data_IF_749634095503
#
_entry.id   IF_749634095503
#
_cell.length_a   1.000
_cell.length_b   1.000
_cell.length_c   1.000
_cell.angle_alpha   90.00
_cell.angle_beta   90.00
_cell.angle_gamma   90.00
#
_symmetry.space_group_name_H-M   'P 1'
#
loop_
_entity.id
_entity.type
_entity.pdbx_description
1 polymer ?
#
# COMPACT_ATOMS: atom_id res chain seq x y z
N UNK A 1 0.17 8.36 -13.18
CA UNK A 1 0.74 9.62 -12.11
C UNK A 1 1.44 8.81 -10.91
N UNK A 2 2.28 9.41 -10.63
CA UNK A 2 3.50 8.46 -9.86
C UNK A 2 4.35 9.33 -9.21
N UNK A 3 4.68 9.49 -8.13
CA UNK A 3 5.43 10.11 -7.09
C UNK A 3 7.15 9.35 -7.46
N UNK A 4 7.76 10.14 -7.82
CA UNK A 4 9.20 10.51 -8.36
C UNK A 4 10.19 9.87 -7.85
N UNK A 5 11.01 9.12 -8.12
CA UNK A 5 11.89 8.37 -7.12
C UNK A 5 12.07 7.60 -5.86
N UNK A 6 10.36 7.51 -6.15
CA UNK A 6 9.68 6.11 -5.00
C UNK A 6 9.56 5.12 -5.05
N UNK A 7 9.92 3.69 -4.25
CA UNK A 7 9.34 2.29 -4.90
C UNK A 7 8.51 2.02 -5.86
N UNK A 8 7.55 2.65 -5.77
CA UNK A 8 6.43 3.04 -6.70
C UNK A 8 6.83 3.29 -8.57
N UNK A 9 7.84 4.56 -8.10
CA UNK A 9 8.08 4.78 -9.65
C UNK A 9 8.68 3.68 -10.17
N UNK A 10 9.58 3.25 -9.66
CA UNK A 10 10.55 1.93 -10.08
C UNK A 10 9.89 1.21 -10.48
N UNK A 11 8.72 0.80 -9.90
CA UNK A 11 7.90 -0.52 -9.94
C UNK A 11 6.69 -0.74 -10.80
N UNK A 12 6.51 0.84 -11.31
CA UNK A 12 5.14 0.97 -12.63
C UNK A 12 6.42 1.21 -13.82
N UNK A 13 7.73 1.93 -13.83
CA UNK A 13 8.55 1.74 -14.71
C UNK A 13 9.03 0.72 -15.31
N UNK A 14 8.56 -0.71 -14.41
CA UNK A 14 9.26 -2.14 -14.65
C UNK A 14 8.00 -2.62 -15.49
N UNK A 15 6.83 -2.30 -14.85
CA UNK A 15 5.43 -3.09 -15.23
C UNK A 15 4.84 -2.74 -16.26
N UNK A 16 5.05 -1.48 -16.85
CA UNK A 16 4.09 -0.53 -17.67
C UNK A 16 4.16 -1.02 -18.72
N UNK A 17 4.03 -0.95 -19.74
CA UNK A 17 3.51 -1.17 -20.93
C UNK A 17 4.39 -0.11 -21.66
N UNK A 18 5.17 -0.21 -22.94
CA UNK A 18 6.27 0.75 -23.88
C UNK A 18 4.99 1.70 -23.87
N UNK A 19 3.88 1.34 -24.06
CA UNK A 19 2.67 2.70 -24.75
C UNK A 19 2.27 3.32 -23.36
N UNK A 20 2.71 3.05 -22.56
CA UNK A 20 1.92 3.96 -21.44
C UNK A 20 3.13 5.60 -20.95
N UNK A 21 1.99 6.27 -20.95
CA UNK A 21 2.62 7.58 -21.00
C UNK A 21 2.18 7.93 -18.82
N UNK A 22 3.77 7.78 -18.45
CA UNK A 22 3.98 7.93 -17.24
C UNK A 22 4.09 9.12 -16.89
N UNK A 23 3.73 9.84 -16.37
CA UNK A 23 3.54 10.88 -15.59
C UNK A 23 4.10 11.17 -14.25
N UNK A 24 5.28 11.63 -14.06
CA UNK A 24 5.95 11.59 -12.43
C UNK A 24 5.23 13.09 -12.14
N UNK A 25 5.43 13.25 -10.32
CA UNK A 25 5.77 14.18 -9.56
C UNK A 25 6.27 14.25 -8.55
N UNK A 26 6.85 15.18 -7.80
CA UNK A 26 7.45 15.23 -7.04
C UNK A 26 6.58 15.18 -5.95
N UNK A 27 5.47 14.79 -5.28
CA UNK A 27 4.83 14.68 -4.28
C UNK A 27 3.40 13.80 -4.27
N UNK A 28 2.80 13.73 -3.33
CA UNK A 28 1.65 12.43 -3.67
C UNK A 28 0.27 13.60 -3.98
N UNK A 29 0.37 14.56 -3.26
CA UNK A 29 -1.03 15.18 -3.37
C UNK A 29 -1.19 15.43 -5.12
N UNK A 30 -0.12 16.11 -5.92
CA UNK A 30 0.17 16.01 -7.12
C UNK A 30 -0.72 15.07 -7.93
N UNK A 31 0.25 13.81 -7.10
CA UNK A 31 -0.19 12.54 -8.24
C UNK A 31 -1.87 12.52 -7.71
N UNK A 32 -2.53 12.66 -6.45
CA UNK A 32 -3.88 12.18 -6.49
C UNK A 32 -4.34 13.43 -7.25
N UNK A 33 -4.21 14.71 -7.27
CA UNK A 33 -4.60 15.74 -8.02
C UNK A 33 -4.78 15.56 -9.69
N UNK A 34 -4.06 15.11 -10.11
CA UNK A 34 -3.90 14.34 -11.59
C UNK A 34 -4.93 13.03 -12.00
N UNK A 35 -5.26 12.12 -10.73
CA UNK A 35 -6.51 11.60 -11.27
C UNK A 35 -7.33 11.84 -10.87
N UNK A 36 -7.93 12.55 -9.59
CA UNK A 36 -9.19 13.12 -9.53
C UNK A 36 -9.45 14.21 -10.48
N UNK A 37 -8.67 15.08 -10.81
CA UNK A 37 -9.16 15.53 -12.06
C UNK A 37 -9.12 15.45 -13.25
N UNK A 38 -8.89 14.13 -13.51
CA UNK A 38 -8.90 13.20 -14.51
C UNK A 38 -7.55 13.23 -15.79
N UNK A 39 -6.65 14.12 -15.60
CA UNK A 39 -5.75 14.47 -15.80
C UNK A 39 -4.84 13.15 -16.28
N UNK A 40 -4.79 12.44 -15.60
CA UNK A 40 -4.21 10.74 -15.59
C UNK A 40 -5.70 9.51 -14.90
N UNK A 41 -5.61 8.21 -15.66
CA UNK A 41 -6.33 7.28 -15.71
C UNK A 41 -6.04 6.45 -14.63
N UNK A 42 -4.76 6.37 -14.36
CA UNK A 42 -4.32 5.86 -12.87
C UNK A 42 -3.26 6.51 -12.09
N UNK A 43 -3.70 6.27 -10.65
CA UNK A 43 -1.87 6.54 -10.18
C UNK A 43 -1.81 5.09 -9.05
N UNK A 44 -1.01 5.40 -9.00
CA UNK A 44 0.06 4.47 -8.24
C UNK A 44 1.01 5.20 -6.97
N UNK A 45 0.35 4.60 -5.46
CA UNK A 45 0.69 5.15 -4.66
C UNK A 45 0.59 3.65 -3.68
N UNK A 46 0.80 4.02 -2.24
CA UNK A 46 0.93 2.97 -1.02
C UNK A 46 -0.03 2.91 -0.94
N UNK A 47 -0.69 1.61 -0.20
CA UNK A 47 -1.84 1.09 0.06
C UNK A 47 -2.74 2.22 1.07
N UNK A 48 -1.97 3.10 2.38
CA UNK A 48 -2.53 3.80 3.17
C UNK A 48 -3.17 5.24 2.52
N UNK A 49 -2.23 5.87 1.35
CA UNK A 49 -2.36 6.80 0.36
C UNK A 49 -3.86 6.59 -0.07
N UNK A 50 -3.79 5.14 -0.61
CA UNK A 50 -5.21 4.54 -1.44
C UNK A 50 -6.61 4.59 -0.69
N UNK A 51 -6.06 3.95 0.54
CA UNK A 51 -7.10 3.75 1.62
C UNK A 51 -7.79 5.46 1.80
N UNK A 52 -6.80 6.22 2.18
CA UNK A 52 -7.48 7.66 2.07
C UNK A 52 -7.73 8.13 0.94
N UNK A 53 -7.63 8.17 -0.33
CA UNK A 53 -8.38 8.04 -1.38
C UNK A 53 -9.52 7.66 -1.71
N UNK A 54 -9.90 6.20 -1.53
CA UNK A 54 -10.67 5.36 -1.57
C UNK A 54 -12.18 6.25 -1.02
N UNK A 55 -11.43 6.60 1.07
CA UNK A 55 -12.24 6.99 1.90
C UNK A 55 -12.84 8.54 1.48
N UNK A 56 -12.21 9.12 0.83
CA UNK A 56 -12.46 10.70 0.46
C UNK A 56 -13.27 11.33 -0.86
N UNK A 57 -12.95 9.94 -1.93
CA UNK A 57 -13.27 10.16 -3.44
C UNK A 57 -14.77 9.41 -3.27
N UNK A 58 -16.10 9.49 -2.64
CA UNK A 58 -17.32 9.17 -2.61
C UNK A 58 -18.00 9.24 -3.93
N UNK A 59 -17.53 10.62 -4.46
CA UNK A 59 -18.27 10.93 -5.91
C UNK A 59 -17.74 9.86 -7.10
N UNK A 60 -16.56 9.40 -7.11
CA UNK A 60 -15.62 8.93 -8.52
C UNK A 60 -15.27 7.33 -8.13
N UNK A 61 -15.72 7.00 -6.46
CA UNK A 61 -15.51 5.35 -6.58
C UNK A 61 -14.02 5.14 -6.76
N UNK A 62 -13.22 5.93 -6.70
CA UNK A 62 -12.08 4.82 -7.31
C UNK A 62 -11.75 3.33 -6.59
N UNK A 63 -11.16 2.68 -7.31
CA UNK A 63 -10.70 1.32 -7.21
C UNK A 63 -9.39 0.76 -7.32
N UNK A 64 -8.88 -0.29 -6.87
CA UNK A 64 -7.48 -0.94 -7.17
C UNK A 64 -7.64 -2.38 -8.42
N UNK A 65 -6.72 -1.81 -9.02
CA UNK A 65 -6.70 -2.58 -10.97
C UNK A 65 -5.52 -3.12 -10.63
N UNK A 66 -4.68 -3.00 -9.71
CA UNK A 66 -3.39 -3.68 -9.83
C UNK A 66 -2.45 -3.90 -8.58
N UNK A 67 -2.31 -4.81 -8.63
CA UNK A 67 -0.94 -4.90 -7.14
C UNK A 67 0.59 -4.89 -8.02
N UNK A 68 0.92 -4.06 -8.15
CA UNK A 68 2.11 -3.81 -8.80
C UNK A 68 3.68 -4.46 -8.00
N UNK A 69 3.83 -4.32 -6.50
CA UNK A 69 4.45 -4.53 -5.48
C UNK A 69 3.85 -5.15 -4.43
N UNK A 70 4.73 -6.29 -3.93
CA UNK A 70 4.43 -6.35 -2.27
C UNK A 70 5.80 -5.88 -1.69
N UNK A 71 5.71 -5.37 -1.00
CA UNK A 71 6.83 -5.40 -0.01
C UNK A 71 6.81 -5.65 1.93
N UNK A 72 6.37 -6.67 2.21
CA UNK A 72 6.46 -6.73 2.98
C UNK A 72 6.71 -6.00 4.31
N UNK A 73 6.09 -5.16 5.85
CA UNK A 73 6.49 -4.50 6.58
C UNK A 73 6.46 -5.34 8.09
N UNK A 74 7.80 -5.18 8.03
CA UNK A 74 8.59 -5.43 9.15
C UNK A 74 8.85 -5.22 10.61
N UNK A 75 8.95 -5.92 11.79
CA UNK A 75 8.73 -5.04 13.19
C UNK A 75 10.25 -5.27 13.17
N UNK A 76 11.24 -3.79 13.57
CA UNK A 76 12.67 -3.75 13.59
C UNK A 76 12.72 -3.96 14.85
N UNK A 77 13.55 -4.78 15.30
CA UNK A 77 14.09 -4.88 16.62
C UNK A 77 15.70 -5.03 17.01
N UNK A 78 16.23 -4.68 18.16
CA UNK A 78 17.65 -4.68 18.37
C UNK A 78 18.03 -5.90 18.63
N UNK A 79 19.41 -6.09 17.70
CA UNK A 79 19.56 -7.23 17.70
C UNK A 79 20.27 -8.08 19.06
N UNK A 80 20.16 -9.56 18.82
CA UNK A 80 19.79 -10.24 20.24
C UNK A 80 18.95 -10.17 21.41
N UNK A 81 17.77 -9.46 20.24
CA UNK A 81 16.41 -9.68 21.58
C UNK A 81 15.58 -10.56 21.30
N UNK A 82 15.96 -11.79 21.99
CA UNK A 82 15.21 -12.88 21.48
C UNK A 82 13.84 -12.86 21.93
N UNK A 83 14.29 -12.58 23.24
CA UNK A 83 12.91 -12.96 24.38
C UNK A 83 11.42 -11.48 23.77
N UNK A 84 12.35 -10.51 23.19
CA UNK A 84 11.14 -9.56 22.80
C UNK A 84 10.89 -9.76 21.46
N UNK A 85 11.65 -10.04 20.95
CA UNK A 85 11.20 -11.20 19.38
C UNK A 85 10.28 -11.96 19.64
N UNK A 86 10.45 -12.75 20.21
CA UNK A 86 9.09 -13.85 20.47
C UNK A 86 7.84 -13.29 20.83
N UNK A 87 8.23 -12.46 22.27
CA UNK A 87 7.15 -12.01 22.29
C UNK A 87 6.12 -10.83 21.41
N UNK A 88 6.55 -10.19 20.37
CA UNK A 88 6.06 -9.30 19.63
C UNK A 88 5.63 -10.61 18.43
N UNK A 89 6.36 -11.63 17.90
CA UNK A 89 5.95 -12.68 17.17
C UNK A 89 4.27 -13.44 17.55
N UNK A 90 4.59 -13.29 18.85
CA UNK A 90 3.02 -14.08 19.65
C UNK A 90 2.15 -12.82 19.33
N UNK A 91 2.82 -12.10 20.29
CA UNK A 91 1.27 -10.81 20.23
C UNK A 91 0.67 -10.88 18.65
N UNK A 92 1.44 -10.90 17.35
CA UNK A 92 0.88 -10.89 16.37
C UNK A 92 0.58 -11.99 15.93
N UNK A 93 0.56 -13.02 15.49
CA UNK A 93 0.34 -14.62 15.72
C UNK A 93 -1.14 -14.37 15.97
N UNK A 94 -1.19 -13.95 17.85
CA UNK A 94 -2.42 -13.97 18.30
C UNK A 94 -3.96 -13.00 17.70
N UNK A 95 -2.97 -11.98 16.99
CA UNK A 95 -4.21 -10.83 16.06
C UNK A 95 -3.99 -11.56 14.97
N UNK A 96 -3.55 -12.19 14.42
CA UNK A 96 -4.29 -13.33 13.51
C UNK A 96 -5.01 -14.36 13.47
N UNK A 97 -5.14 -15.10 14.63
CA UNK A 97 -5.88 -15.96 14.94
C UNK A 97 -7.44 -15.81 15.36
N UNK A 98 -6.85 -14.65 16.23
CA UNK A 98 -8.83 -14.05 16.23
C UNK A 98 -9.26 -13.05 15.64
N UNK A 99 -8.45 -12.56 14.58
CA UNK A 99 -9.07 -12.05 13.46
C UNK A 99 -9.03 -10.16 13.81
N UNK A 100 -8.76 -9.71 14.58
CA UNK A 100 -8.20 -8.39 14.63
C UNK A 100 -7.06 -7.51 13.72
N UNK A 101 -5.69 -8.66 13.36
CA UNK A 101 -5.44 -8.04 12.34
C UNK A 101 -6.35 -7.56 11.06
N UNK A 102 -6.94 -8.73 10.86
CA UNK A 102 -7.79 -8.62 9.67
C UNK A 102 -8.71 -7.36 10.19
N UNK A 103 -9.39 -7.16 10.63
CA UNK A 103 -10.48 -6.11 11.03
C UNK A 103 -9.50 -4.91 11.25
N UNK A 104 -8.21 -4.49 11.81
CA UNK A 104 -7.49 -3.48 11.50
C UNK A 104 -7.09 -3.13 9.90
N UNK A 105 -6.73 -4.02 9.28
CA UNK A 105 -6.43 -3.86 7.32
C UNK A 105 -8.13 -3.57 6.97
N UNK A 106 -8.89 -3.89 7.57
CA UNK A 106 -10.03 -3.21 7.48
C UNK A 106 -10.64 -1.65 7.88
N UNK A 107 -10.17 -1.72 8.90
CA UNK A 107 -10.56 -0.07 9.48
C UNK A 107 -10.09 0.75 8.69
N UNK A 108 -8.15 0.58 8.38
CA UNK A 108 -7.37 1.28 8.19
C UNK A 108 -7.26 1.66 6.62
N UNK A 109 -6.70 0.94 5.97
CA UNK A 109 -6.56 0.23 4.31
C UNK A 109 -7.89 0.36 3.92
N UNK A 110 -8.62 -0.31 4.35
CA UNK A 110 -10.52 -0.66 3.58
C UNK A 110 -10.30 -1.81 2.33
N UNK A 111 -9.49 -2.61 3.08
CA UNK A 111 -9.10 -4.23 2.14
C UNK A 111 -9.21 -5.48 3.11
N UNK A 112 -9.82 -6.43 3.50
CA UNK A 112 -9.17 -7.74 3.99
C UNK A 112 -7.68 -7.66 3.72
N UNK A 113 -7.30 -8.55 5.18
CA UNK A 113 -5.75 -8.62 5.16
C UNK A 113 -5.84 -10.08 3.94
N UNK A 114 -4.72 -9.41 3.35
CA UNK A 114 -4.19 -10.46 2.41
C UNK A 114 -3.14 -11.99 2.86
N UNK A 115 -3.38 -13.10 3.26
CA UNK A 115 -2.84 -14.10 4.11
C UNK A 115 -1.64 -14.21 3.27
N UNK A 116 -1.37 -13.87 1.97
CA UNK A 116 -0.07 -14.11 1.10
C UNK A 116 1.19 -12.80 1.91
N UNK A 117 0.55 -11.61 2.08
CA UNK A 117 1.41 -10.55 2.00
C UNK A 117 1.97 -11.14 3.22
N UNK A 118 1.65 -12.17 3.96
CA UNK A 118 2.56 -12.51 5.50
C UNK A 118 3.41 -13.39 5.24
N UNK A 119 3.47 -13.86 4.28
CA UNK A 119 4.60 -14.84 4.00
C UNK A 119 6.12 -14.49 4.07
N UNK A 120 7.02 -15.07 4.35
CA UNK A 120 7.96 -14.63 4.66
C UNK A 120 8.69 -14.89 3.04
#
# INVERSE_FOLDING_TARGET
AVNRGTLEDTSLTEAAPASADIRRFDNYNSVIQAFISGQTQLMVVGNDVGAQVLARQEALKPEQKFQLLTSPSHIGLNKNEDRLKQAVNDAVAKMLADGKLDESSKAWLKTPLNPDNLKD
#
